data_IF_930546956897
#
_entry.id   IF_930546956897
#
_cell.length_a   1.000
_cell.length_b   1.000
_cell.length_c   1.000
_cell.angle_alpha   90.00
_cell.angle_beta   90.00
_cell.angle_gamma   90.00
#
_symmetry.space_group_name_H-M   'P 1'
#
loop_
_entity.id
_entity.type
_entity.pdbx_description
1 polymer ?
#
# COMPACT_ATOMS: atom_id res chain seq x y z
N UNK A 1 -34.81 -20.63 7.83
CA UNK A 1 -34.32 -20.46 8.87
C UNK A 1 -32.71 -19.68 8.62
N UNK A 2 -32.94 -18.48 8.19
CA UNK A 2 -31.40 -17.88 7.95
C UNK A 2 -30.64 -18.01 8.26
N UNK A 3 -29.00 -18.14 8.00
CA UNK A 3 -27.36 -18.20 8.67
C UNK A 3 -26.07 -17.36 8.13
N UNK A 4 -26.83 -16.18 7.82
CA UNK A 4 -25.80 -15.65 7.31
C UNK A 4 -25.43 -13.95 8.22
N UNK A 5 -24.10 -14.86 8.99
CA UNK A 5 -23.91 -13.46 10.33
C UNK A 5 -22.64 -13.92 10.11
N UNK A 6 -21.53 -13.77 10.04
CA UNK A 6 -20.15 -13.22 10.46
C UNK A 6 -19.39 -11.84 9.33
N UNK A 7 -19.93 -10.73 9.72
CA UNK A 7 -19.60 -9.80 9.20
C UNK A 7 -18.02 -9.59 9.67
N UNK A 8 -17.26 -9.31 8.72
CA UNK A 8 -15.63 -9.16 8.82
C UNK A 8 -15.63 -7.50 8.58
N UNK A 9 -15.21 -6.37 10.42
CA UNK A 9 -15.38 -5.37 10.47
C UNK A 9 -13.86 -4.52 9.18
N UNK A 10 -13.18 -5.34 9.11
CA UNK A 10 -12.13 -4.76 8.18
C UNK A 10 -11.76 -5.30 6.80
N UNK A 11 -12.00 -4.47 6.05
CA UNK A 11 -11.29 -4.87 4.89
C UNK A 11 -10.74 -4.30 3.35
N UNK A 12 -9.31 -4.46 3.27
CA UNK A 12 -8.28 -4.35 2.20
C UNK A 12 -8.65 -4.62 0.85
N UNK A 13 -8.04 -4.26 -0.14
CA UNK A 13 -7.31 -2.90 -0.76
C UNK A 13 -7.81 -2.73 -2.09
N UNK A 14 -7.64 -1.46 -2.73
CA UNK A 14 -7.37 -0.60 -4.00
C UNK A 14 -7.90 -1.11 -5.11
N UNK A 15 -8.69 -2.89 -5.48
CA UNK A 15 -9.71 -3.30 -6.23
C UNK A 15 -10.98 -2.71 -5.44
N UNK A 16 -10.75 -3.11 -3.96
CA UNK A 16 -11.34 -2.41 -3.20
C UNK A 16 -12.21 -1.24 -3.29
N UNK A 17 -11.40 0.20 -3.79
CA UNK A 17 -11.90 1.08 -4.07
C UNK A 17 -13.03 1.26 -4.90
N UNK A 18 -12.52 0.52 -5.78
CA UNK A 18 -13.67 0.93 -7.26
C UNK A 18 -14.71 -0.36 -6.48
N UNK A 19 -14.23 -1.58 -6.19
CA UNK A 19 -15.44 -2.21 -5.61
C UNK A 19 -16.65 -1.83 -4.55
N UNK A 20 -15.91 -0.93 -3.57
CA UNK A 20 -16.18 -0.25 -2.23
C UNK A 20 -16.82 1.12 -2.73
N UNK A 21 -16.43 2.00 -3.71
CA UNK A 21 -17.57 2.84 -4.10
C UNK A 21 -18.59 1.99 -5.04
N UNK A 22 -18.45 0.79 -5.75
CA UNK A 22 -19.52 0.32 -6.13
C UNK A 22 -20.51 -0.39 -5.25
N UNK A 23 -19.96 -1.28 -4.38
CA UNK A 23 -20.70 -1.68 -2.92
C UNK A 23 -21.84 -0.42 -2.20
N UNK A 24 -20.77 0.55 -2.11
CA UNK A 24 -21.56 1.69 -1.60
C UNK A 24 -22.75 2.59 -2.24
N UNK A 25 -22.15 2.21 -3.49
CA UNK A 25 -23.47 2.58 -4.75
C UNK A 25 -24.63 1.79 -4.60
N UNK A 26 -24.11 0.51 -4.46
CA UNK A 26 -25.52 -0.41 -4.46
C UNK A 26 -26.04 -0.53 -3.21
N UNK A 27 -25.29 -0.41 -1.68
CA UNK A 27 -26.13 -0.44 -0.36
C UNK A 27 -26.50 0.69 0.04
N UNK A 28 -25.79 2.07 -0.30
CA UNK A 28 -26.58 3.22 -0.13
C UNK A 28 -28.31 4.00 -0.23
N UNK A 29 -28.80 3.04 -1.23
CA UNK A 29 -30.42 3.64 -2.00
C UNK A 29 -29.98 5.04 -2.07
N UNK A 30 -28.81 6.21 -1.64
CA UNK A 30 -28.92 7.43 -2.17
C UNK A 30 -28.08 7.68 -4.01
N UNK A 31 -29.08 7.88 -4.31
CA UNK A 31 -28.81 7.90 -5.84
C UNK A 31 -27.97 8.82 -6.35
N UNK A 32 -28.25 9.81 -5.55
CA UNK A 32 -27.87 11.55 -5.32
C UNK A 32 -26.53 11.38 -5.48
N UNK A 33 -26.01 10.65 -3.84
CA UNK A 33 -24.40 10.70 -3.78
C UNK A 33 -23.93 9.68 -4.05
N UNK A 34 -24.30 8.71 -4.91
CA UNK A 34 -23.77 7.82 -5.85
C UNK A 34 -23.29 8.24 -7.13
N UNK A 35 -24.33 9.21 -7.52
CA UNK A 35 -23.74 10.12 -8.93
C UNK A 35 -22.76 11.24 -8.49
N UNK A 36 -22.71 11.69 -7.17
CA UNK A 36 -21.90 12.87 -7.00
C UNK A 36 -20.62 11.94 -7.16
N UNK A 37 -20.46 10.81 -6.19
CA UNK A 37 -19.10 9.70 -6.45
C UNK A 37 -18.08 9.49 -7.95
N UNK A 38 -19.49 9.32 -8.17
CA UNK A 38 -19.44 8.51 -9.83
C UNK A 38 -18.60 9.80 -10.97
N UNK A 39 -19.28 10.85 -10.49
CA UNK A 39 -18.77 12.36 -11.47
C UNK A 39 -17.67 12.89 -10.96
N UNK A 40 -17.13 12.56 -9.36
CA UNK A 40 -15.66 12.88 -9.24
C UNK A 40 -15.07 11.87 -9.65
N UNK A 41 -15.22 10.49 -9.67
CA UNK A 41 -14.10 9.41 -10.02
C UNK A 41 -13.55 9.57 -11.72
N UNK A 42 -14.93 9.96 -12.38
CA UNK A 42 -14.75 10.23 -13.77
C UNK A 42 -13.94 10.98 -14.47
N UNK A 43 -14.17 12.25 -13.22
CA UNK A 43 -12.93 13.56 -13.29
C UNK A 43 -11.27 12.91 -13.44
N UNK A 44 -11.24 11.92 -12.50
CA UNK A 44 -9.69 11.24 -13.23
C UNK A 44 -10.12 10.12 -14.13
N UNK A 45 -10.70 10.00 -15.39
CA UNK A 45 -10.82 9.27 -16.11
C UNK A 45 -9.61 10.15 -17.11
N UNK A 46 -8.79 9.29 -17.95
CA UNK A 46 -7.91 10.12 -19.15
C UNK A 46 -8.85 10.19 -20.35
N UNK A 47 -8.34 10.88 -21.41
CA UNK A 47 -9.39 10.40 -23.18
C UNK A 47 -9.55 8.91 -23.40
N UNK A 48 -8.43 8.15 -23.19
CA UNK A 48 -8.27 7.03 -23.24
C UNK A 48 -8.96 5.97 -22.73
N UNK A 49 -9.52 6.27 -21.86
CA UNK A 49 -10.33 5.68 -20.86
C UNK A 49 -10.06 5.16 -19.26
N UNK A 50 -8.95 5.44 -19.20
CA UNK A 50 -8.12 4.98 -17.71
C UNK A 50 -8.33 5.86 -16.84
N UNK A 51 -8.40 5.53 -15.67
CA UNK A 51 -8.57 6.48 -14.37
C UNK A 51 -6.99 6.48 -14.18
N UNK A 52 -6.38 8.17 -13.94
CA UNK A 52 -5.20 8.37 -13.19
C UNK A 52 -5.38 8.55 -11.97
N UNK A 53 -4.39 8.54 -10.99
CA UNK A 53 -4.56 9.29 -9.68
C UNK A 53 -4.72 10.62 -9.34
N UNK A 54 -4.32 11.17 -10.67
CA UNK A 54 -4.63 12.96 -10.82
C UNK A 54 -5.55 12.97 -12.02
N UNK A 55 -6.54 13.95 -11.61
CA UNK A 55 -7.60 14.45 -12.36
C UNK A 55 -6.78 15.68 -13.84
N UNK A 56 -7.07 15.77 -14.61
CA UNK A 56 -6.66 16.62 -16.04
C UNK A 56 -6.73 18.32 -15.78
N UNK A 57 -7.61 18.03 -14.89
CA UNK A 57 -8.12 19.48 -14.70
C UNK A 57 -6.93 20.01 -13.29
N UNK A 58 -7.14 21.02 -13.24
CA UNK A 58 -5.76 22.58 -12.22
C UNK A 58 -7.33 22.79 -11.32
N UNK A 59 -8.24 21.74 -10.68
CA UNK A 59 -9.74 21.98 -10.23
C UNK A 59 -8.99 22.10 -8.63
N UNK A 60 -8.74 23.34 -7.63
CA UNK A 60 -8.34 23.80 -6.68
C UNK A 60 -9.45 23.28 -5.48
N UNK A 61 -10.04 22.71 -5.94
CA UNK A 61 -11.37 22.18 -4.75
C UNK A 61 -10.32 20.86 -5.01
N UNK A 62 -9.69 20.10 -5.46
CA UNK A 62 -9.46 18.77 -5.44
C UNK A 62 -8.18 18.67 -4.20
N UNK A 63 -6.97 20.01 -4.58
CA UNK A 63 -5.66 20.43 -3.81
C UNK A 63 -6.38 20.45 -2.23
N UNK A 64 -7.45 21.24 -2.16
CA UNK A 64 -8.22 21.52 -0.57
C UNK A 64 -8.99 20.36 -0.26
N UNK A 65 -9.42 19.10 -0.97
CA UNK A 65 -9.77 18.21 -0.30
C UNK A 65 -8.98 17.57 0.15
N UNK A 66 -7.68 17.61 -0.64
CA UNK A 66 -6.44 16.20 -0.28
C UNK A 66 -6.02 16.99 1.19
N UNK A 67 -5.64 17.99 0.78
CA UNK A 67 -5.83 19.06 2.23
C UNK A 67 -6.39 18.78 3.65
N UNK A 68 -7.52 18.44 3.55
CA UNK A 68 -8.77 18.21 4.19
C UNK A 68 -8.39 16.15 4.96
N UNK A 69 -8.32 16.07 3.88
CA UNK A 69 -7.70 14.38 4.42
C UNK A 69 -6.83 14.56 5.02
N UNK A 70 -5.82 14.83 4.74
CA UNK A 70 -4.56 14.41 5.66
C UNK A 70 -4.46 15.28 6.75
N UNK A 71 -5.22 16.61 7.19
CA UNK A 71 -5.89 17.43 8.34
C UNK A 71 -6.60 15.91 9.19
N UNK A 72 -7.15 15.43 8.75
CA UNK A 72 -8.26 14.83 9.75
C UNK A 72 -7.23 13.36 9.58
N UNK A 73 -6.53 12.92 8.75
CA UNK A 73 -5.64 11.69 9.17
C UNK A 73 -4.69 12.23 10.39
N UNK A 74 -3.83 13.09 10.24
CA UNK A 74 -3.10 13.74 11.40
C UNK A 74 -3.95 14.24 12.64
N UNK A 75 -5.18 14.82 12.78
CA UNK A 75 -5.93 14.52 13.39
C UNK A 75 -6.54 13.51 14.69
N UNK A 76 -6.54 12.43 13.95
CA UNK A 76 -7.17 11.08 14.50
C UNK A 76 -6.52 9.74 14.40
N UNK A 77 -5.54 9.38 13.21
CA UNK A 77 -4.79 8.38 13.25
C UNK A 77 -3.45 8.63 13.85
N UNK A 78 -3.02 9.72 13.26
CA UNK A 78 -1.08 9.89 13.27
C UNK A 78 -1.23 9.60 14.69
N UNK A 79 0.36 8.40 14.99
CA UNK A 79 0.63 8.07 16.00
C UNK A 79 1.78 8.97 16.20
N UNK A 80 1.96 10.15 17.25
CA UNK A 80 3.14 10.78 17.36
C UNK A 80 4.45 10.46 18.30
N UNK A 81 4.37 9.34 18.27
CA UNK A 81 5.48 8.61 18.57
C UNK A 81 6.49 8.02 17.71
N UNK A 82 5.69 7.75 16.12
CA UNK A 82 6.57 7.47 14.96
C UNK A 82 6.37 7.71 14.11
N UNK A 83 5.18 8.73 13.93
CA UNK A 83 5.05 9.39 12.98
C UNK A 83 4.13 9.22 11.53
N UNK A 84 3.93 7.52 11.38
CA UNK A 84 2.45 6.82 11.17
C UNK A 84 1.80 6.71 11.12
N UNK A 85 0.59 6.16 10.53
CA UNK A 85 -1.12 6.04 10.97
C UNK A 85 -1.07 4.92 11.38
N UNK A 86 -2.40 5.18 12.13
CA UNK A 86 -2.87 3.81 12.49
C UNK A 86 -3.99 3.24 11.13
N UNK A 87 -4.09 2.25 11.65
CA UNK A 87 -4.88 1.75 10.27
C UNK A 87 -6.65 2.19 9.84
N UNK A 88 -7.17 2.31 11.38
CA UNK A 88 -8.45 3.15 10.88
C UNK A 88 -9.33 3.19 12.58
N UNK A 89 -10.55 4.03 12.82
CA UNK A 89 -11.12 4.27 13.87
C UNK A 89 -12.50 3.17 13.56
N UNK A 90 -13.02 2.42 14.26
CA UNK A 90 -14.66 2.12 14.44
C UNK A 90 -15.91 3.27 13.99
N UNK A 91 -16.75 2.88 12.91
CA UNK A 91 -17.29 4.24 12.44
C UNK A 91 -18.70 4.55 13.68
N UNK A 92 -18.93 3.22 14.46
CA UNK A 92 -20.06 3.23 15.57
C UNK A 92 -19.24 3.81 16.71
N UNK A 93 -17.55 3.80 17.06
CA UNK A 93 -17.30 4.16 18.24
C UNK A 93 -16.03 4.44 17.78
N UNK A 94 -15.76 6.18 17.32
CA UNK A 94 -14.80 6.93 17.29
C UNK A 94 -13.72 6.91 17.89
N UNK A 95 -13.73 6.37 19.13
CA UNK A 95 -12.54 6.27 20.00
C UNK A 95 -11.95 4.99 20.22
N UNK A 96 -12.48 4.11 19.56
CA UNK A 96 -11.82 2.83 19.18
C UNK A 96 -10.62 3.27 18.07
N UNK A 97 -9.62 2.96 18.36
CA UNK A 97 -8.45 3.27 16.67
C UNK A 97 -8.32 1.36 16.50
N UNK A 98 -7.77 1.28 15.86
CA UNK A 98 -7.06 -0.18 15.32
C UNK A 98 -5.59 0.34 14.91
N UNK A 99 -5.18 0.48 16.23
CA UNK A 99 -3.28 0.47 16.14
C UNK A 99 -2.50 0.14 15.24
N UNK A 100 -3.22 -1.24 14.32
CA UNK A 100 -2.40 -1.69 13.55
C UNK A 100 -1.48 -0.48 12.50
N UNK A 101 -0.39 -0.89 11.85
CA UNK A 101 0.11 -0.03 11.09
C UNK A 101 0.70 -1.05 10.35
N UNK A 102 0.21 -0.53 8.77
CA UNK A 102 0.47 -1.32 7.54
C UNK A 102 1.51 -0.17 6.81
N UNK A 103 2.01 -0.31 5.76
CA UNK A 103 3.00 0.40 5.21
C UNK A 103 2.38 1.35 3.84
N UNK A 104 0.90 0.84 3.57
CA UNK A 104 0.24 0.91 2.71
C UNK A 104 -0.50 2.72 2.92
N UNK A 105 -0.56 3.06 4.22
CA UNK A 105 -0.83 3.96 5.05
C UNK A 105 -0.16 5.14 4.46
N UNK A 106 1.10 5.24 5.01
CA UNK A 106 2.40 5.77 4.83
C UNK A 106 2.83 5.75 3.56
N UNK A 107 2.90 5.05 2.87
CA UNK A 107 3.06 5.47 1.08
C UNK A 107 2.09 6.52 0.50
N UNK A 108 0.40 6.18 0.69
CA UNK A 108 -0.39 6.92 0.19
C UNK A 108 -0.18 8.52 0.40
N UNK A 109 0.18 8.90 2.20
CA UNK A 109 0.39 9.80 2.51
C UNK A 109 1.69 10.61 2.45
N UNK A 110 2.67 9.84 2.03
CA UNK A 110 3.93 10.34 1.50
C UNK A 110 3.82 10.84 -0.31
N UNK A 111 3.02 10.07 -0.96
CA UNK A 111 2.79 10.91 -2.74
C UNK A 111 2.15 11.60 -2.21
N UNK A 112 0.98 12.03 -1.71
CA UNK A 112 0.09 13.16 -1.34
C UNK A 112 0.57 14.40 -0.96
N UNK A 113 1.61 14.23 -0.16
CA UNK A 113 2.22 14.91 0.46
C UNK A 113 3.27 15.35 -0.61
N UNK A 114 3.74 14.47 -1.67
CA UNK A 114 4.68 15.33 -2.57
C UNK A 114 3.87 15.96 -3.93
N UNK A 115 2.89 15.47 -4.01
CA UNK A 115 2.12 16.05 -4.94
C UNK A 115 1.23 17.34 -4.63
N UNK A 116 1.17 17.83 -3.14
CA UNK A 116 0.78 19.05 -2.71
C UNK A 116 2.12 19.96 -2.59
N UNK A 117 3.13 19.42 -2.49
CA UNK A 117 4.30 20.51 -2.77
C UNK A 117 4.43 20.64 -4.16
N UNK A 118 4.08 19.65 -5.37
CA UNK A 118 4.01 20.20 -6.58
C UNK A 118 2.86 20.75 -7.06
N UNK A 119 1.98 21.00 -6.83
CA UNK A 119 1.02 22.00 -6.57
C UNK A 119 0.96 23.16 -6.75
N UNK A 120 1.30 23.19 -5.53
CA UNK A 120 1.52 24.21 -4.23
C UNK A 120 2.50 25.22 -4.21
N UNK A 121 3.97 24.72 -4.31
CA UNK A 121 4.88 24.71 -4.12
C UNK A 121 5.37 25.19 -2.72
N UNK A 122 4.49 24.80 -1.84
CA UNK A 122 4.73 24.78 -0.41
C UNK A 122 5.34 23.60 0.18
N UNK A 123 7.22 24.45 0.37
CA UNK A 123 8.09 23.26 0.96
C UNK A 123 7.79 22.43 2.28
N UNK A 124 6.54 22.99 3.55
CA UNK A 124 6.53 21.94 4.52
C UNK A 124 6.00 20.26 4.05
N UNK A 125 5.09 20.53 3.24
CA UNK A 125 4.23 19.22 2.44
C UNK A 125 5.63 18.02 2.05
N UNK A 126 6.94 18.94 1.35
CA UNK A 126 7.69 18.07 1.15
C UNK A 126 9.19 17.52 1.98
N UNK A 127 8.85 18.97 2.98
CA UNK A 127 9.63 18.51 4.62
C UNK A 127 8.53 17.42 5.24
N UNK A 128 7.27 17.26 5.50
CA UNK A 128 6.48 15.93 5.59
C UNK A 128 6.96 14.57 5.29
N UNK A 129 6.76 15.33 3.56
CA UNK A 129 6.98 13.19 2.83
C UNK A 129 8.19 12.78 3.35
N UNK A 130 9.50 13.77 3.09
CA UNK A 130 11.12 13.13 3.63
C UNK A 130 10.80 12.68 4.53
N UNK A 131 10.42 13.55 5.71
CA UNK A 131 10.29 12.96 7.32
C UNK A 131 9.64 11.55 7.06
N UNK A 132 8.57 10.89 6.54
CA UNK A 132 8.29 9.82 6.57
C UNK A 132 8.43 8.93 6.14
N UNK A 133 9.25 9.75 4.53
CA UNK A 133 9.97 8.25 4.21
C UNK A 133 11.56 7.81 4.77
N UNK A 134 12.21 8.90 5.82
CA UNK A 134 13.04 8.80 5.99
C UNK A 134 12.48 7.86 7.37
N UNK A 135 11.86 8.15 8.39
CA UNK A 135 11.09 7.29 9.46
C UNK A 135 10.79 5.74 9.16
N UNK A 136 10.35 5.74 7.59
CA UNK A 136 9.98 4.23 7.11
C UNK A 136 11.10 3.12 6.88
N UNK A 137 12.00 4.06 6.27
CA UNK A 137 13.40 3.36 5.93
C UNK A 137 14.29 2.84 7.02
N UNK A 138 13.94 3.20 8.41
CA UNK A 138 14.62 3.14 9.22
C UNK A 138 14.12 2.37 10.50
N UNK A 139 12.19 2.13 9.96
CA UNK A 139 11.38 1.62 10.96
C UNK A 139 11.56 0.17 11.71
N UNK A 140 11.60 -0.01 12.78
CA UNK A 140 11.47 -1.51 13.59
C UNK A 140 10.19 -1.71 13.31
N UNK A 141 9.11 -1.26 13.13
CA UNK A 141 7.79 -1.15 12.79
C UNK A 141 7.02 -1.41 11.92
N UNK A 142 8.07 -1.58 10.50
CA UNK A 142 7.89 -2.31 8.95
C UNK A 142 9.03 -3.35 8.60
N UNK A 143 9.92 -3.18 9.38
CA UNK A 143 11.21 -4.50 9.11
C UNK A 143 10.94 -5.45 9.50
N UNK A 144 11.16 -6.46 8.89
CA UNK A 144 11.85 -7.89 10.02
C UNK A 144 12.87 -7.55 10.27
N UNK A 145 13.24 -8.78 11.11
CA UNK A 145 15.13 -8.66 11.92
C UNK A 145 16.25 -8.82 10.27
N UNK A 146 15.65 -9.46 9.44
CA UNK A 146 16.55 -9.60 7.92
C UNK A 146 16.63 -7.96 7.56
N UNK A 147 15.80 -7.02 7.77
CA UNK A 147 16.19 -5.79 7.62
C UNK A 147 15.13 -5.67 6.29
N UNK A 148 14.39 -6.26 6.01
CA UNK A 148 13.54 -6.31 4.40
C UNK A 148 12.12 -5.57 5.45
N UNK A 149 11.29 -5.50 4.27
CA UNK A 149 9.37 -4.88 4.86
C UNK A 149 9.03 -6.12 5.41
N UNK A 150 7.70 -5.99 6.11
CA UNK A 150 7.32 -7.37 7.18
C UNK A 150 5.58 -7.24 6.34
N UNK A 151 5.45 -6.34 5.78
CA UNK A 151 3.93 -6.66 4.71
C UNK A 151 3.58 -6.88 3.36
N UNK A 152 2.37 -7.66 3.64
CA UNK A 152 2.06 -8.59 2.11
C UNK A 152 2.75 -6.96 1.07
N UNK A 153 2.64 -7.63 -0.03
CA UNK A 153 3.11 -6.56 -1.29
C UNK A 153 1.78 -5.59 -1.85
N UNK A 154 0.52 -6.26 -1.39
CA UNK A 154 -0.65 -5.63 -1.81
C UNK A 154 -1.00 -4.34 -0.39
N UNK A 155 0.17 -4.22 0.51
CA UNK A 155 0.19 -2.75 1.10
C UNK A 155 1.48 -1.94 0.51
N UNK A 156 2.97 -2.62 0.36
CA UNK A 156 4.13 -2.50 0.29
C UNK A 156 4.08 -1.81 -1.25
N UNK A 157 3.20 -1.93 -1.80
CA UNK A 157 3.29 -1.65 -3.61
C UNK A 157 2.90 0.04 -3.26
N UNK A 158 1.84 0.34 -2.54
CA UNK A 158 1.80 1.49 -2.41
C UNK A 158 2.58 2.50 -1.34
N UNK A 159 3.63 1.63 -0.59
CA UNK A 159 4.90 2.49 0.17
C UNK A 159 5.83 3.09 -1.14
N UNK A 160 6.33 2.34 -1.81
CA UNK A 160 6.98 1.73 -3.43
C UNK A 160 6.06 3.11 -4.21
N UNK A 161 5.37 3.06 -4.30
CA UNK A 161 4.82 4.34 -5.00
C UNK A 161 4.62 6.05 -4.62
N UNK A 162 4.35 5.66 -3.37
CA UNK A 162 4.93 7.04 -2.42
C UNK A 162 6.23 7.51 -2.42
N UNK A 163 7.21 6.57 -2.15
CA UNK A 163 8.30 6.86 -1.93
C UNK A 163 9.44 7.57 -3.67
N UNK A 164 8.63 6.57 -4.66
CA UNK A 164 9.65 7.00 -5.87
C UNK A 164 8.31 8.22 -6.75
N UNK A 165 7.54 8.85 -6.41
CA UNK A 165 7.04 9.95 -6.30
C UNK A 165 7.18 11.10 -5.84
N UNK A 166 7.63 11.14 -4.24
CA UNK A 166 8.98 11.74 -3.40
C UNK A 166 10.13 12.22 -4.39
N UNK A 167 11.15 11.20 -4.64
CA UNK A 167 11.95 10.84 -5.55
C UNK A 167 12.23 11.78 -6.44
N UNK A 168 10.77 11.56 -7.39
CA UNK A 168 10.48 12.38 -8.93
C UNK A 168 10.24 13.35 -8.78
N UNK A 169 10.26 13.78 -7.46
CA UNK A 169 9.29 15.37 -7.55
C UNK A 169 10.27 16.14 -6.82
N UNK A 170 11.16 15.66 -6.18
CA UNK A 170 12.30 16.40 -5.57
C UNK A 170 13.58 16.64 -6.72
N UNK A 171 13.85 15.55 -7.11
CA UNK A 171 14.77 15.66 -8.00
C UNK A 171 15.74 14.88 -7.74
N UNK A 172 17.20 15.08 -8.14
CA UNK A 172 18.31 14.08 -7.84
C UNK A 172 18.73 15.41 -6.84
N UNK A 173 18.40 15.85 -6.39
CA UNK A 173 19.27 16.77 -5.24
C UNK A 173 19.06 16.47 -3.64
N UNK A 174 17.55 15.75 -3.55
CA UNK A 174 17.24 16.06 -1.91
C UNK A 174 16.92 14.72 -1.43
N UNK A 175 17.55 13.47 -1.99
CA UNK A 175 17.13 12.36 -0.99
C UNK A 175 17.56 11.09 -1.87
N UNK A 176 18.64 10.44 -1.27
CA UNK A 176 18.74 9.14 -1.48
C UNK A 176 18.29 7.75 -1.29
N UNK A 177 16.82 8.11 -1.47
CA UNK A 177 16.14 6.47 -1.13
C UNK A 177 15.86 5.86 -2.00
N UNK A 178 16.57 6.04 -3.37
CA UNK A 178 16.49 4.88 -4.52
C UNK A 178 17.74 3.72 -3.92
N UNK A 179 18.74 3.92 -3.37
CA UNK A 179 18.62 2.71 -3.12
C UNK A 179 18.41 1.70 -2.18
N UNK A 180 17.84 2.34 -1.01
CA UNK A 180 17.10 1.90 -0.22
C UNK A 180 16.16 1.36 -0.75
N UNK A 181 15.36 2.03 -1.52
CA UNK A 181 14.02 0.83 -2.23
C UNK A 181 14.72 -0.01 -2.81
N UNK A 182 15.24 0.09 -3.52
CA UNK A 182 15.83 -0.60 -4.93
C UNK A 182 16.80 -1.95 -4.34
N UNK A 183 16.96 -1.67 -3.23
CA UNK A 183 17.80 -3.16 -1.98
C UNK A 183 16.29 -4.06 -1.99
N UNK A 184 14.88 -3.11 -1.45
CA UNK A 184 13.60 -4.01 -0.97
C UNK A 184 12.79 -4.21 -2.25
N UNK A 185 13.15 -4.70 -3.74
CA UNK A 185 12.84 -4.66 -4.94
C UNK A 185 13.32 -5.58 -5.02
N UNK A 186 14.79 -5.73 -5.14
CA UNK A 186 15.68 -6.84 -5.21
C UNK A 186 15.25 -7.96 -4.33
N UNK A 187 15.07 -7.68 -2.99
CA UNK A 187 14.52 -8.89 -2.56
C UNK A 187 13.11 -9.63 -2.86
N UNK A 188 12.28 -9.01 -2.83
CA UNK A 188 10.78 -9.21 -3.88
C UNK A 188 10.89 -10.17 -4.90
N UNK A 189 11.65 -9.08 -5.90
CA UNK A 189 12.12 -9.86 -7.18
C UNK A 189 12.85 -11.78 -6.92
N UNK A 190 13.92 -11.39 -5.82
CA UNK A 190 14.51 -12.85 -5.45
C UNK A 190 14.11 -13.77 -4.72
N UNK A 191 12.84 -13.28 -3.52
CA UNK A 191 12.60 -14.33 -3.08
C UNK A 191 11.05 -14.45 -2.26
N UNK A 192 10.36 -13.43 -3.28
CA UNK A 192 8.74 -13.64 -3.24
C UNK A 192 8.40 -14.23 -4.59
N UNK A 193 9.15 -14.63 -5.42
CA UNK A 193 8.50 -15.20 -6.99
C UNK A 193 8.73 -16.55 -7.35
N UNK A 194 7.48 -17.01 -6.99
CA UNK A 194 7.64 -18.51 -7.27
C UNK A 194 8.10 -18.95 -8.90
N UNK A 195 8.93 -20.19 -8.89
CA UNK A 195 9.55 -20.94 -10.50
C UNK A 195 9.23 -20.51 -11.64
N UNK A 196 7.54 -20.10 -11.66
CA UNK A 196 7.10 -19.22 -12.85
C UNK A 196 7.06 -17.97 -12.75
N UNK A 197 7.46 -17.13 -13.78
CA UNK A 197 7.79 -15.73 -13.81
C UNK A 197 6.29 -15.08 -13.45
N UNK A 198 5.96 -13.96 -12.77
CA UNK A 198 4.76 -13.37 -12.51
C UNK A 198 3.87 -13.97 -11.36
N UNK A 199 4.50 -14.73 -10.60
CA UNK A 199 3.42 -15.35 -9.73
C UNK A 199 4.66 -14.79 -8.44
N UNK A 200 3.88 -14.12 -7.26
CA UNK A 200 4.27 -13.54 -6.12
C UNK A 200 3.22 -13.87 -4.87
N UNK A 201 4.15 -14.16 -3.99
CA UNK A 201 3.13 -14.30 -2.48
C UNK A 201 4.39 -13.98 -1.62
N UNK A 202 3.85 -13.68 -0.27
CA UNK A 202 5.50 -13.89 0.83
C UNK A 202 6.00 -15.09 1.45
N UNK A 203 7.72 -14.56 0.75
CA UNK A 203 8.21 -16.18 1.03
C UNK A 203 8.31 -16.53 2.67
N UNK A 204 7.53 -15.88 3.37
CA UNK A 204 7.49 -16.37 4.81
C UNK A 204 6.14 -17.40 5.70
N UNK A 205 5.33 -17.25 4.03
CA UNK A 205 4.18 -18.40 4.35
C UNK A 205 3.81 -19.36 3.43
N UNK A 206 5.13 -19.61 2.51
CA UNK A 206 5.36 -20.32 1.32
C UNK A 206 6.55 -21.13 1.66
N UNK A 207 6.53 -22.87 1.97
CA UNK A 207 7.28 -23.55 2.17
C UNK A 207 8.17 -23.63 1.00
N UNK A 208 7.83 -23.33 0.12
CA UNK A 208 9.09 -23.64 -1.35
C UNK A 208 10.23 -22.40 -1.54
N UNK A 209 9.30 -21.32 -1.33
CA UNK A 209 9.98 -19.71 -1.39
C UNK A 209 10.64 -19.42 -0.27
N UNK A 210 10.42 -19.89 1.28
CA UNK A 210 11.18 -19.93 2.23
C UNK A 210 12.11 -20.84 1.69
N UNK A 211 12.28 -22.13 2.06
CA UNK A 211 13.73 -22.78 1.38
C UNK A 211 14.34 -22.80 0.50
N UNK A 212 13.85 -21.84 -0.58
CA UNK A 212 14.93 -21.10 -1.59
C UNK A 212 15.44 -19.94 -0.72
N UNK A 213 14.51 -18.86 -0.08
CA UNK A 213 15.46 -17.58 0.45
C UNK A 213 16.43 -18.41 1.75
N UNK A 214 16.09 -19.26 2.18
CA UNK A 214 17.38 -20.34 3.31
C UNK A 214 18.65 -20.32 2.42
N UNK A 215 18.22 -21.05 1.34
CA UNK A 215 19.66 -21.92 -0.02
C UNK A 215 19.87 -20.99 -0.10
N UNK A 216 19.69 -19.38 -0.62
CA UNK A 216 19.74 -18.33 -1.45
C UNK A 216 20.91 -17.53 -0.58
N UNK A 217 20.14 -17.20 0.02
CA UNK A 217 21.03 -16.23 1.36
C UNK A 217 21.79 -16.37 2.66
N UNK A 218 21.58 -18.03 2.93
CA UNK A 218 22.25 -18.48 3.82
C UNK A 218 21.77 -17.97 5.44
N UNK A 219 20.54 -17.48 4.86
CA UNK A 219 19.61 -17.17 6.44
C UNK A 219 18.88 -17.33 6.97
N UNK A 220 18.52 -18.24 7.71
CA UNK A 220 17.91 -19.84 8.55
C UNK A 220 17.68 -19.52 10.18
N UNK A 221 17.69 -17.74 10.29
CA UNK A 221 17.75 -17.26 11.47
C UNK A 221 16.79 -16.74 12.43
N UNK A 222 17.25 -15.27 10.85
CA UNK A 222 16.66 -13.93 11.33
C UNK A 222 15.33 -14.07 11.17
N UNK A 223 14.26 -15.12 10.36
CA UNK A 223 13.58 -15.54 9.75
C UNK A 223 12.77 -16.97 10.26
N UNK A 224 11.81 -17.04 10.52
CA UNK A 224 11.22 -18.34 10.56
C UNK A 224 9.88 -18.15 9.69
N UNK A 225 10.10 -19.82 9.25
CA UNK A 225 8.64 -19.94 8.51
C UNK A 225 7.56 -20.19 9.04
N UNK A 226 6.58 -19.50 8.59
CA UNK A 226 5.04 -19.87 9.21
C UNK A 226 4.05 -19.88 8.13
N UNK A 227 3.71 -21.23 8.25
CA UNK A 227 2.62 -21.92 7.15
C UNK A 227 1.41 -21.20 7.34
N UNK A 228 1.28 -20.15 6.49
CA UNK A 228 0.01 -19.30 6.20
C UNK A 228 -1.27 -20.52 5.14
N UNK A 229 -2.15 -20.57 5.92
CA UNK A 229 -3.59 -21.46 4.69
C UNK A 229 -3.88 -20.66 3.61
N UNK A 230 -3.86 -19.17 4.08
CA UNK A 230 -4.23 -18.35 2.66
C UNK A 230 -3.46 -18.51 1.73
N UNK A 231 -2.16 -18.68 2.00
CA UNK A 231 -1.42 -19.16 0.41
C UNK A 231 -1.58 -20.38 -0.06
N UNK A 232 -2.55 -21.75 0.20
CA UNK A 232 -2.52 -22.76 -0.24
C UNK A 232 -4.45 -23.27 -0.49
N UNK A 233 -4.46 -23.50 -1.69
CA UNK A 233 -5.83 -24.25 -2.32
C UNK A 233 -6.67 -24.86 -1.15
N UNK A 234 -6.12 -25.50 -0.71
CA UNK A 234 -6.54 -26.41 0.16
C UNK A 234 -6.50 -26.04 1.73
N UNK A 235 -5.93 -25.06 2.08
CA UNK A 235 -5.80 -23.97 3.68
C UNK A 235 -5.65 -25.31 4.54
N UNK A 236 -4.79 -26.02 4.45
CA UNK A 236 -4.67 -27.44 5.35
C UNK A 236 -3.73 -27.49 5.71
N UNK A 237 -2.56 -27.99 4.94
CA UNK A 237 -0.90 -28.13 5.23
C UNK A 237 -0.12 -27.47 3.84
N UNK A 238 1.01 -27.54 4.46
CA UNK A 238 2.21 -26.70 3.19
C UNK A 238 2.51 -27.96 2.11
N UNK A 239 2.13 -29.01 2.03
CA UNK A 239 1.80 -30.04 0.79
C UNK A 239 0.80 -29.31 -0.04
N UNK A 240 0.03 -28.84 -0.36
CA UNK A 240 -0.88 -28.59 -1.02
C UNK A 240 -0.85 -27.80 -2.12
N UNK A 241 -1.80 -27.73 -3.24
CA UNK A 241 -1.41 -26.20 -4.14
C UNK A 241 -1.16 -25.17 -3.79
N UNK A 242 -0.21 -24.12 -4.45
CA UNK A 242 -0.13 -22.55 -3.97
C UNK A 242 -0.92 -21.99 -4.52
N UNK A 243 -1.53 -21.02 -4.02
CA UNK A 243 -2.50 -20.32 -4.49
C UNK A 243 -2.04 -19.42 -5.41
N UNK A 244 -2.53 -19.07 -6.33
CA UNK A 244 -2.18 -17.36 -7.20
C UNK A 244 -3.00 -16.66 -6.67
N UNK A 245 -2.37 -15.81 -6.54
CA UNK A 245 -3.11 -13.98 -6.37
C UNK A 245 -3.13 -13.52 -7.30
N UNK A 246 -3.83 -12.43 -7.83
CA UNK A 246 -4.32 -11.65 -8.53
C UNK A 246 -3.93 -10.12 -8.19
N UNK A 247 -3.71 -10.16 -6.59
CA UNK A 247 -3.26 -8.90 -5.91
C UNK A 247 -1.99 -8.48 -6.11
N UNK A 248 -1.72 -9.88 -5.53
CA UNK A 248 0.11 -9.72 -5.19
C UNK A 248 0.97 -9.72 -6.34
N UNK A 249 0.35 -10.60 -7.34
CA UNK A 249 1.11 -10.16 -8.53
C UNK A 249 0.54 -8.93 -9.24
N UNK A 250 0.08 -7.97 -9.27
CA UNK A 250 -0.63 -6.51 -9.60
C UNK A 250 0.16 -6.01 -8.66
N UNK A 251 0.62 -5.92 -7.40
CA UNK A 251 1.41 -5.35 -6.53
C UNK A 251 2.57 -5.50 -6.79
N UNK A 252 3.52 -6.30 -7.34
CA UNK A 252 4.69 -7.18 -7.72
C UNK A 252 4.96 -6.15 -8.91
N UNK A 253 3.86 -6.07 -9.92
CA UNK A 253 4.12 -5.29 -11.09
C UNK A 253 4.51 -3.78 -10.76
N UNK A 254 3.30 -3.31 -10.06
CA UNK A 254 3.31 -2.40 -9.64
C UNK A 254 4.86 -1.71 -8.96
N UNK A 255 5.01 -2.47 -7.97
CA UNK A 255 6.35 -2.33 -7.75
C UNK A 255 7.80 -1.87 -8.75
N UNK A 256 7.79 -3.21 -9.70
CA UNK A 256 8.68 -2.97 -10.39
C UNK A 256 8.18 -1.96 -11.66
N UNK A 257 7.60 -2.08 -12.19
CA UNK A 257 6.95 -0.26 -12.92
C UNK A 257 7.52 0.86 -12.10
N UNK A 258 7.15 0.97 -10.47
CA UNK A 258 7.63 2.32 -10.05
C UNK A 258 8.76 2.19 -10.07
N UNK A 259 9.71 1.14 -9.62
CA UNK A 259 11.41 1.18 -9.79
C UNK A 259 12.06 1.71 -11.00
N UNK A 260 11.43 1.04 -11.96
CA UNK A 260 11.55 1.26 -13.03
C UNK A 260 11.91 3.00 -13.55
N UNK A 261 10.67 3.74 -13.02
CA UNK A 261 10.35 5.20 -13.44
C UNK A 261 11.91 5.92 -12.36
N UNK A 262 13.36 5.06 -12.14
CA UNK A 262 14.57 5.76 -11.34
C UNK A 262 15.71 5.46 -12.32
N UNK A 263 15.50 4.54 -13.15
CA UNK A 263 16.50 3.83 -13.98
C UNK A 263 16.74 5.11 -15.24
#
# INVERSE_FOLDING_TARGET
>A
MSKFTNFNPFQYSVVWSVAVAGMAIVQSGDISKTNQIITSLYKYQNSQGWFSATPENKDDSLLSFAKKCLSWLDDNLLDKSDGFYYDGLNVNNKTNIDKGKLTYTVGVAISTYSYLYKYTNDEQYVLIATAKANETIKSTTFMRSNGYWNNDLKYLHLLFVGIVDLIIIMGDEKSDFSNDIMKQGEFIYKYDQLSEIGNYLDFTGVKQLYDQYVKQSGDNSSINYQFNGDDYCDGSNDSGQIKRSLMENASAAQIFYHLNRLE
#
